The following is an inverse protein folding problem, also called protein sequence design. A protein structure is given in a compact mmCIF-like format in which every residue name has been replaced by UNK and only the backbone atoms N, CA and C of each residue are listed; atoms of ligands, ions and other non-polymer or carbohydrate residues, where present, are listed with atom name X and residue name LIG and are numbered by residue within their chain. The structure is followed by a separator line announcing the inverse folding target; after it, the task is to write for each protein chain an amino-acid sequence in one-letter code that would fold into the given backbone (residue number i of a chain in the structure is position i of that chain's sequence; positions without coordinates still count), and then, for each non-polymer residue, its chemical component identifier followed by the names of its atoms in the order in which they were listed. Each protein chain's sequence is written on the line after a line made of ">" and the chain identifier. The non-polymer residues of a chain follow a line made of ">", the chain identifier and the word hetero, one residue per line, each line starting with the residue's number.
data_IF_895377296219
#
_entry.id   IF_895377296219
#
_cell.length_a   1.000
_cell.length_b   1.000
_cell.length_c   1.000
_cell.angle_alpha   90.00
_cell.angle_beta   90.00
_cell.angle_gamma   90.00
#
_symmetry.space_group_name_H-M   'P 1'
#
loop_
_entity.id
_entity.type
_entity.pdbx_description
1 polymer ?
#
# COMPACT_ATOMS: atom_id res chain seq x y z
N UNK A 1 -1.51 -15.80 21.82
CA UNK A 1 -2.81 -16.30 21.62
C UNK A 1 -2.46 -17.44 20.80
N UNK A 2 -3.10 -18.97 21.33
CA UNK A 2 -3.36 -20.29 20.91
C UNK A 2 -4.34 -20.32 20.29
N UNK A 3 -4.33 -20.48 19.14
CA UNK A 3 -5.63 -20.76 18.31
C UNK A 3 -5.65 -22.79 17.93
N UNK A 4 -6.75 -22.71 17.80
CA UNK A 4 -7.71 -24.46 17.56
C UNK A 4 -8.18 -24.30 16.38
N UNK A 5 -7.96 -24.84 15.18
CA UNK A 5 -8.59 -25.07 14.43
C UNK A 5 -9.08 -26.57 14.04
N UNK A 6 -10.42 -26.42 14.40
CA UNK A 6 -11.32 -27.59 13.97
C UNK A 6 -11.93 -27.63 12.39
N UNK A 7 -11.49 -29.13 12.35
CA UNK A 7 -11.86 -29.12 10.33
C UNK A 7 -13.18 -29.87 11.10
N UNK A 8 -14.29 -29.46 10.31
CA UNK A 8 -15.61 -30.14 10.76
C UNK A 8 -16.03 -30.73 9.39
N UNK A 9 -16.87 -31.68 9.21
CA UNK A 9 -17.66 -32.29 8.29
C UNK A 9 -18.58 -32.10 8.22
N UNK A 10 -19.26 -30.86 7.08
CA UNK A 10 -20.49 -30.06 7.21
C UNK A 10 -20.59 -29.44 5.84
N UNK A 11 -21.03 -30.31 4.90
CA UNK A 11 -21.56 -29.80 3.64
C UNK A 11 -22.34 -28.14 3.65
N UNK A 12 -22.06 -27.83 2.62
CA UNK A 12 -22.63 -26.02 2.80
C UNK A 12 -24.04 -26.32 2.45
N UNK A 13 -24.59 -25.36 3.00
CA UNK A 13 -26.37 -25.49 2.96
C UNK A 13 -26.59 -25.33 4.49
N UNK A 14 -27.89 -25.33 4.85
CA UNK A 14 -28.83 -25.26 5.75
C UNK A 14 -28.12 -25.96 7.57
N UNK A 15 -27.29 -26.96 7.22
CA UNK A 15 -26.51 -27.77 8.36
C UNK A 15 -24.87 -26.45 8.74
N UNK A 16 -24.81 -26.19 7.48
CA UNK A 16 -23.51 -25.23 7.75
C UNK A 16 -23.93 -24.08 8.22
N UNK A 17 -24.85 -23.72 8.16
CA UNK A 17 -25.32 -21.92 8.61
C UNK A 17 -26.06 -22.29 10.11
N UNK A 18 -26.49 -23.32 10.57
CA UNK A 18 -27.07 -23.46 11.76
C UNK A 18 -25.90 -23.62 12.77
N UNK A 19 -24.71 -24.68 12.14
CA UNK A 19 -23.55 -24.89 12.98
C UNK A 19 -23.12 -23.21 13.35
N UNK A 20 -22.84 -22.46 12.27
CA UNK A 20 -22.25 -21.31 12.21
C UNK A 20 -23.46 -20.30 13.31
N UNK A 21 -24.16 -20.51 13.31
CA UNK A 21 -24.97 -19.81 13.85
C UNK A 21 -24.80 -20.40 15.72
N UNK A 22 -24.68 -21.46 15.76
CA UNK A 22 -24.72 -22.11 17.41
C UNK A 22 -23.17 -21.47 18.07
N UNK A 23 -22.17 -21.38 17.34
CA UNK A 23 -20.63 -21.46 17.62
C UNK A 23 -20.17 -19.89 17.61
N UNK A 24 -21.16 -18.65 17.11
CA UNK A 24 -21.01 -17.36 17.66
C UNK A 24 -20.40 -16.98 18.79
N UNK A 25 -19.17 -16.67 19.05
CA UNK A 25 -19.14 -16.52 20.35
C UNK A 25 -17.88 -15.74 20.83
N UNK A 26 -17.40 -14.91 21.68
CA UNK A 26 -15.95 -14.38 21.75
C UNK A 26 -14.90 -15.06 21.73
N UNK A 27 -14.80 -16.32 21.42
CA UNK A 27 -14.28 -17.53 21.14
C UNK A 27 -13.89 -17.15 19.90
N UNK A 28 -14.26 -17.56 18.84
CA UNK A 28 -14.40 -17.44 17.47
C UNK A 28 -13.54 -16.32 16.88
N UNK A 29 -12.32 -17.06 16.40
CA UNK A 29 -11.28 -16.04 15.67
C UNK A 29 -11.82 -15.41 13.91
N UNK A 30 -12.63 -16.73 13.53
CA UNK A 30 -12.79 -17.28 11.82
C UNK A 30 -13.19 -18.21 11.52
N UNK A 31 -14.53 -18.36 10.49
CA UNK A 31 -14.71 -19.31 9.64
C UNK A 31 -14.26 -19.67 8.27
N UNK A 32 -14.48 -20.40 8.21
CA UNK A 32 -13.87 -21.11 6.33
C UNK A 32 -14.81 -22.14 6.02
N UNK A 33 -15.75 -21.80 5.31
CA UNK A 33 -16.68 -22.97 4.61
C UNK A 33 -16.01 -23.14 3.60
N UNK A 34 -16.05 -24.54 2.99
CA UNK A 34 -15.55 -25.17 2.10
C UNK A 34 -16.49 -26.03 2.00
N UNK A 35 -16.72 -26.86 0.39
CA UNK A 35 -17.82 -27.49 -0.14
C UNK A 35 -18.24 -28.89 0.46
N UNK A 36 -17.58 -29.26 1.23
CA UNK A 36 -17.78 -30.80 2.37
C UNK A 36 -17.16 -30.27 3.29
N UNK A 37 -16.81 -29.25 4.36
CA UNK A 37 -16.17 -29.36 5.38
C UNK A 37 -16.27 -27.61 5.29
N UNK A 38 -16.24 -27.52 7.06
CA UNK A 38 -16.43 -26.15 7.99
C UNK A 38 -14.72 -26.08 8.54
N UNK A 39 -14.14 -25.03 8.33
CA UNK A 39 -12.84 -24.64 9.12
C UNK A 39 -13.10 -23.41 10.64
N UNK A 40 -13.32 -24.29 11.56
CA UNK A 40 -13.41 -23.21 12.97
C UNK A 40 -12.29 -22.67 13.31
N UNK A 41 -11.63 -21.26 13.63
CA UNK A 41 -10.73 -20.96 14.46
C UNK A 41 -11.02 -20.46 15.57
N UNK A 42 -10.43 -20.88 16.66
CA UNK A 42 -10.87 -20.46 17.83
C UNK A 42 -9.67 -20.27 19.14
N UNK A 43 -10.04 -19.21 19.80
CA UNK A 43 -8.82 -19.12 20.90
C UNK A 43 -9.22 -19.95 21.73
N UNK A 44 -8.04 -20.96 22.40
CA UNK A 44 -7.87 -22.04 23.04
C UNK A 44 -7.67 -21.62 24.58
N UNK A 45 -7.49 -20.58 24.93
CA UNK A 45 -7.90 -19.71 26.00
C UNK A 45 -9.04 -19.19 26.34
N UNK A 46 -9.85 -18.89 25.53
CA UNK A 46 -11.58 -18.60 25.78
C UNK A 46 -12.31 -19.57 27.07
N UNK A 47 -13.08 -18.96 27.86
CA UNK A 47 -13.79 -19.69 28.76
C UNK A 47 -15.07 -20.53 28.09
N UNK A 48 -15.30 -20.47 27.10
CA UNK A 48 -16.74 -20.81 26.14
C UNK A 48 -16.05 -22.13 24.70
N UNK A 49 -14.82 -22.27 25.17
CA UNK A 49 -13.88 -23.32 24.30
C UNK A 49 -15.25 -25.05 24.81
N UNK A 50 -15.11 -24.69 26.05
CA UNK A 50 -16.18 -26.41 25.86
C UNK A 50 -17.72 -26.37 25.30
N UNK A 51 -18.30 -25.15 25.70
CA UNK A 51 -19.13 -24.47 24.87
C UNK A 51 -19.31 -25.23 23.46
N UNK A 52 -18.05 -24.83 22.88
CA UNK A 52 -17.79 -25.23 21.65
C UNK A 52 -17.48 -27.03 21.46
N UNK A 53 -16.93 -27.51 21.82
CA UNK A 53 -16.86 -28.92 22.07
C UNK A 53 -18.35 -29.72 22.06
N UNK A 54 -18.93 -28.77 22.90
CA UNK A 54 -20.31 -29.71 23.60
C UNK A 54 -21.11 -29.45 22.11
N UNK A 55 -20.90 -28.01 21.10
CA UNK A 55 -21.79 -28.13 19.73
C UNK A 55 -20.88 -29.17 18.61
N UNK A 56 -19.96 -29.33 18.92
CA UNK A 56 -18.97 -29.93 17.62
C UNK A 56 -19.52 -31.31 18.26
N UNK A 57 -19.57 -32.15 19.66
CA UNK A 57 -19.75 -33.66 19.45
C UNK A 57 -20.84 -34.07 18.78
N UNK A 58 -21.89 -33.21 18.03
CA UNK A 58 -22.92 -34.12 16.72
C UNK A 58 -22.05 -34.42 15.81
N UNK A 59 -21.10 -33.57 15.33
CA UNK A 59 -20.30 -33.29 14.09
C UNK A 59 -19.20 -34.27 13.97
N UNK A 60 -18.68 -35.06 12.53
CA UNK A 60 -17.35 -35.11 12.35
C UNK A 60 -16.27 -33.96 12.47
N UNK A 61 -15.42 -34.16 13.58
CA UNK A 61 -14.68 -33.04 13.30
C UNK A 61 -12.85 -33.78 13.81
N UNK A 62 -12.13 -33.09 13.34
CA UNK A 62 -10.25 -33.29 14.02
C UNK A 62 -10.24 -31.76 14.50
N UNK A 63 -9.28 -31.76 15.51
CA UNK A 63 -8.71 -30.33 16.31
C UNK A 63 -7.50 -30.55 15.82
N UNK A 64 -6.41 -29.59 15.76
CA UNK A 64 -5.26 -29.21 15.49
C UNK A 64 -4.77 -27.94 16.33
N UNK A 65 -4.05 -27.94 17.09
CA UNK A 65 -3.35 -26.65 17.49
C UNK A 65 -2.58 -25.92 16.29
N UNK A 66 -2.85 -24.78 16.18
CA UNK A 66 -2.10 -24.29 15.28
C UNK A 66 -0.74 -23.61 16.34
N UNK A 67 -0.09 -23.73 16.03
CA UNK A 67 1.45 -22.95 16.37
C UNK A 67 1.63 -22.15 16.38
N UNK A 68 1.46 -20.78 17.12
CA UNK A 68 2.07 -19.19 16.87
C UNK A 68 2.96 -19.30 16.02
N UNK A 69 2.33 -19.35 14.26
CA UNK A 69 3.48 -19.22 13.63
C UNK A 69 3.41 -17.58 13.33
N UNK A 70 5.23 -16.93 13.85
CA UNK A 70 5.28 -16.16 13.68
C UNK A 70 5.12 -15.71 12.38
N UNK A 71 3.63 -14.80 11.65
CA UNK A 71 3.78 -15.02 10.42
C UNK A 71 4.49 -13.57 10.32
N UNK A 72 5.34 -12.45 11.17
CA UNK A 72 5.43 -11.59 10.86
C UNK A 72 7.21 -12.30 10.70
N UNK A 73 7.75 -13.22 11.30
CA UNK A 73 8.73 -13.41 11.03
C UNK A 73 8.85 -14.33 9.64
N UNK A 74 7.95 -14.84 9.20
CA UNK A 74 7.98 -15.21 7.91
C UNK A 74 7.58 -14.29 6.88
N UNK A 75 6.85 -14.01 6.82
CA UNK A 75 7.14 -12.65 6.51
C UNK A 75 8.02 -11.71 5.60
N UNK A 76 9.17 -10.93 6.98
CA UNK A 76 10.24 -10.40 7.16
C UNK A 76 11.11 -11.55 6.36
N UNK A 77 11.23 -12.59 6.55
CA UNK A 77 12.16 -13.26 5.83
C UNK A 77 11.58 -13.50 4.11
N UNK A 78 10.53 -13.23 3.91
CA UNK A 78 10.19 -13.18 2.35
C UNK A 78 10.07 -12.06 1.55
N UNK A 79 10.77 -10.86 2.91
CA UNK A 79 10.39 -9.38 2.05
C UNK A 79 11.66 -9.49 1.75
N UNK A 80 12.43 -8.76 0.84
CA UNK A 80 13.51 -8.47 0.55
C UNK A 80 14.16 -7.13 -0.31
N UNK A 81 15.00 -6.59 0.30
CA UNK A 81 15.43 -5.57 0.00
C UNK A 81 15.78 -5.65 -1.71
N UNK A 82 15.17 -3.98 -1.95
CA UNK A 82 15.75 -3.88 -3.62
C UNK A 82 16.21 -2.57 -4.16
N UNK A 83 17.03 -3.11 -4.93
CA UNK A 83 18.14 -2.04 -6.27
C UNK A 83 16.96 -1.29 -6.81
N UNK A 84 16.46 0.03 -6.75
CA UNK A 84 15.24 0.82 -7.87
C UNK A 84 16.67 0.86 -8.76
N UNK A 85 17.40 1.95 -8.66
CA UNK A 85 19.03 2.65 -9.61
C UNK A 85 19.65 2.26 -8.93
N UNK A 86 21.35 2.85 -9.23
CA UNK A 86 22.26 2.68 -8.83
C UNK A 86 22.53 3.62 -7.51
N UNK A 87 21.59 4.52 -7.52
CA UNK A 87 21.93 5.83 -6.21
C UNK A 87 20.54 4.94 -5.38
N UNK A 88 19.64 4.44 -5.55
CA UNK A 88 18.33 4.24 -5.02
C UNK A 88 18.02 3.36 -4.06
N UNK A 89 18.21 2.52 -3.18
CA UNK A 89 17.74 1.41 -2.71
C UNK A 89 16.54 1.19 -1.61
N UNK A 90 15.66 0.72 -1.42
CA UNK A 90 14.55 0.78 -0.88
C UNK A 90 14.57 -0.95 0.32
N UNK A 91 15.09 -0.95 1.85
CA UNK A 91 14.60 -2.16 2.45
C UNK A 91 13.76 -2.02 3.86
N UNK A 92 13.73 -2.98 4.27
CA UNK A 92 12.66 -3.30 5.63
C UNK A 92 13.90 -2.53 6.53
N UNK A 93 12.96 -2.06 7.87
CA UNK A 93 14.32 -1.51 9.19
C UNK A 93 15.14 -3.13 9.51
N UNK A 94 15.10 -4.06 9.37
CA UNK A 94 15.51 -5.55 9.42
C UNK A 94 16.45 -5.82 8.67
N UNK A 95 16.16 -5.22 7.33
CA UNK A 95 17.51 -5.28 6.55
C UNK A 95 19.20 -4.32 6.96
N UNK A 96 20.48 -5.35 6.60
CA UNK A 96 21.22 -4.48 6.53
C UNK A 96 21.16 -3.08 5.42
N UNK A 97 21.63 -1.57 5.98
CA UNK A 97 21.77 -0.72 4.77
C UNK A 97 22.39 -0.97 3.47
N UNK A 98 21.87 -0.08 2.37
CA UNK A 98 22.53 -0.43 1.26
C UNK A 98 24.20 0.44 1.54
N UNK A 99 25.50 -0.40 0.96
CA UNK A 99 26.67 0.37 1.77
C UNK A 99 27.15 1.32 0.35
N UNK A 100 26.60 1.48 -0.90
CA UNK A 100 26.42 1.78 -2.09
C UNK A 100 25.62 2.65 -2.89
N UNK A 101 24.73 2.74 -2.22
CA UNK A 101 23.07 3.64 -2.38
C UNK A 101 22.98 4.90 -1.83
N UNK A 102 23.26 5.98 -2.57
CA UNK A 102 23.13 7.61 -2.63
C UNK A 102 21.58 7.81 -1.21
N UNK A 103 20.42 6.79 -2.14
CA UNK A 103 19.81 7.29 -1.16
C UNK A 103 18.87 5.79 -0.57
N UNK A 104 19.16 5.81 0.18
CA UNK A 104 19.12 4.25 1.59
C UNK A 104 17.37 4.61 2.20
N UNK A 105 16.42 3.89 1.60
CA UNK A 105 15.24 3.98 1.86
C UNK A 105 14.53 3.07 2.92
N UNK A 106 14.38 3.15 4.32
CA UNK A 106 13.49 2.09 5.28
C UNK A 106 12.24 2.24 5.54
N UNK A 107 11.66 1.21 4.56
CA UNK A 107 10.25 1.40 4.27
C UNK A 107 9.55 0.02 5.00
N UNK A 108 9.31 0.21 5.88
CA UNK A 108 8.85 -1.08 6.86
C UNK A 108 7.16 -1.44 5.61
N UNK A 109 7.27 -2.19 5.32
CA UNK A 109 5.85 -2.71 4.40
C UNK A 109 4.84 -3.55 5.74
N UNK A 110 3.98 -2.41 5.43
CA UNK A 110 2.52 -2.84 6.34
C UNK A 110 1.89 -3.51 5.39
N UNK A 111 0.48 -3.24 5.63
CA UNK A 111 -0.93 -3.39 4.63
C UNK A 111 -0.81 -2.50 3.61
N UNK A 112 0.27 -1.37 3.42
CA UNK A 112 0.20 -0.69 2.28
C UNK A 112 0.85 -0.46 1.47
N UNK A 113 0.54 0.15 0.14
CA UNK A 113 1.12 -0.10 -1.67
C UNK A 113 2.65 1.15 -1.33
N UNK A 114 3.21 0.41 -1.91
CA UNK A 114 4.56 1.53 -2.07
C UNK A 114 6.05 0.87 -1.50
N UNK A 115 6.31 -0.44 -1.94
CA UNK A 115 7.44 -1.08 -1.14
C UNK A 115 8.57 -1.00 -1.98
N UNK A 116 8.77 -0.74 -3.11
CA UNK A 116 9.29 -0.76 -4.24
C UNK A 116 9.19 -1.49 -5.18
N UNK A 117 8.20 -2.79 -4.65
CA UNK A 117 8.68 -3.95 -5.78
C UNK A 117 7.58 -4.08 -7.00
N UNK A 118 6.60 -2.95 -6.95
CA UNK A 118 5.69 -3.12 -7.74
C UNK A 118 6.07 -1.78 -8.99
N UNK A 119 6.10 -2.63 -10.08
CA UNK A 119 6.41 -1.95 -11.65
C UNK A 119 6.46 -0.41 -11.48
N UNK A 120 4.92 -0.06 -10.97
CA UNK A 120 4.75 1.30 -10.87
C UNK A 120 5.65 2.34 -9.95
N UNK A 121 5.56 1.50 -8.57
CA UNK A 121 6.41 2.53 -7.59
C UNK A 121 8.56 2.20 -8.54
N UNK A 122 8.39 1.78 -9.23
CA UNK A 122 9.88 0.98 -9.09
C UNK A 122 10.11 2.64 -10.48
N UNK A 123 8.89 2.49 -11.51
CA UNK A 123 9.22 3.61 -12.57
C UNK A 123 9.08 5.17 -12.09
N UNK A 124 8.32 5.52 -10.85
CA UNK A 124 7.82 6.93 -10.10
C UNK A 124 9.05 6.53 -9.39
N UNK A 125 10.11 5.89 -8.81
CA UNK A 125 11.16 5.75 -8.22
C UNK A 125 11.87 6.79 -9.21
N UNK A 126 12.36 5.77 -10.20
CA UNK A 126 13.19 5.74 -11.50
C UNK A 126 13.10 7.57 -11.98
N UNK A 127 11.92 8.19 -11.89
CA UNK A 127 11.20 9.32 -12.82
C UNK A 127 12.45 9.88 -11.42
N UNK A 128 11.88 9.75 -10.15
CA UNK A 128 12.54 11.31 -8.89
C UNK A 128 13.91 11.10 -8.98
N UNK A 129 14.66 10.07 -8.95
CA UNK A 129 16.23 9.88 -9.22
C UNK A 129 16.48 10.44 -10.35
N UNK A 130 16.22 10.17 -11.59
CA UNK A 130 16.64 11.33 -12.72
C UNK A 130 16.52 13.04 -12.14
N UNK A 131 15.84 13.15 -11.48
CA UNK A 131 15.46 14.67 -11.03
C UNK A 131 16.09 15.65 -10.27
N UNK A 132 16.35 17.01 -10.55
CA UNK A 132 16.49 17.84 -9.22
C UNK A 132 15.10 18.30 -8.29
N UNK A 133 15.65 18.16 -7.30
CA UNK A 133 14.27 18.45 -6.32
C UNK A 133 15.15 19.41 -5.50
N UNK A 134 15.83 19.76 -4.79
CA UNK A 134 16.24 20.75 -4.89
C UNK A 134 15.53 22.11 -4.04
N UNK A 135 15.02 22.32 -3.10
CA UNK A 135 14.25 23.57 -2.78
C UNK A 135 13.13 23.37 -3.48
N UNK A 136 12.43 22.58 -3.69
CA UNK A 136 11.31 22.10 -4.95
C UNK A 136 9.83 21.90 -3.42
N UNK A 137 8.77 22.25 -3.83
CA UNK A 137 7.32 21.38 -3.08
C UNK A 137 7.21 20.48 -3.83
N UNK A 138 6.74 19.74 -3.45
CA UNK A 138 6.33 18.39 -3.54
C UNK A 138 4.76 17.79 -3.28
N UNK A 139 3.96 17.26 -3.95
CA UNK A 139 3.07 16.78 -3.71
C UNK A 139 2.46 15.17 -3.70
N UNK A 140 2.70 14.38 -3.13
CA UNK A 140 2.12 13.16 -2.97
C UNK A 140 0.60 12.39 -2.98
N UNK A 141 0.07 12.42 -3.57
CA UNK A 141 -1.31 11.82 -3.93
C UNK A 141 -1.48 10.25 -3.66
N UNK A 142 -2.06 9.69 -2.86
CA UNK A 142 -2.24 8.80 -2.71
C UNK A 142 -0.66 7.80 -2.15
N UNK A 143 -0.09 8.42 -0.98
CA UNK A 143 1.03 8.34 -0.71
C UNK A 143 1.42 6.94 -0.33
N UNK A 144 0.79 6.48 0.03
CA UNK A 144 1.04 4.24 0.66
C UNK A 144 1.87 4.67 1.62
N UNK A 145 3.02 4.20 1.69
CA UNK A 145 3.72 3.39 2.26
C UNK A 145 4.55 5.44 2.74
N UNK A 146 4.72 6.50 1.58
CA UNK A 146 5.18 7.25 2.07
C UNK A 146 6.65 7.43 1.45
N UNK A 147 6.87 6.19 0.25
CA UNK A 147 8.19 6.10 -0.23
C UNK A 147 8.88 7.36 -1.05
N UNK A 148 7.75 7.86 -2.19
CA UNK A 148 8.11 9.16 -3.28
C UNK A 148 7.92 9.84 -2.25
N UNK A 149 7.16 10.67 -0.95
CA UNK A 149 7.73 11.81 -0.18
C UNK A 149 8.75 11.87 0.40
N UNK A 150 9.27 10.68 0.57
CA UNK A 150 10.57 10.56 1.51
C UNK A 150 11.86 10.61 0.56
N UNK A 151 11.59 10.05 -0.91
CA UNK A 151 12.69 10.24 -1.65
C UNK A 151 12.73 11.51 -1.89
N UNK A 152 11.99 12.09 -2.45
CA UNK A 152 11.93 13.87 -2.42
C UNK A 152 12.22 14.36 -1.74
N UNK A 153 12.21 14.27 -0.18
CA UNK A 153 12.49 14.35 1.20
C UNK A 153 14.48 14.74 0.88
N UNK A 154 14.76 13.05 0.81
CA UNK A 154 15.99 13.02 0.53
C UNK A 154 16.95 13.47 -0.25
N UNK A 155 15.96 14.08 -1.48
CA UNK A 155 16.55 14.66 -2.69
C UNK A 155 16.83 16.41 -2.21
N UNK A 156 16.18 16.74 -1.57
CA UNK A 156 16.33 18.22 -1.01
C UNK A 156 14.94 18.87 -1.34
N UNK A 157 13.94 18.13 -1.53
CA UNK A 157 13.01 18.74 -1.84
C UNK A 157 12.30 19.52 -0.19
N UNK A 158 11.99 21.00 -0.35
CA UNK A 158 11.87 22.09 0.73
C UNK A 158 10.23 21.91 1.61
N UNK A 159 9.27 21.74 0.50
CA UNK A 159 8.03 21.29 1.18
C UNK A 159 7.57 19.44 0.52
N UNK A 160 7.23 18.98 1.79
CA UNK A 160 6.43 18.13 1.24
C UNK A 160 5.29 17.67 1.85
N UNK A 161 3.96 17.34 0.93
CA UNK A 161 2.68 16.83 1.55
C UNK A 161 2.13 15.57 1.23
N UNK A 162 2.14 14.56 1.54
CA UNK A 162 1.51 13.50 1.27
C UNK A 162 0.21 12.91 1.93
N UNK A 163 -0.90 12.76 1.22
CA UNK A 163 -1.99 12.39 1.41
C UNK A 163 -2.62 11.13 1.19
N UNK A 164 -3.35 9.93 1.76
CA UNK A 164 -4.26 9.05 1.27
C UNK A 164 -5.53 9.63 2.12
N UNK A 165 -6.47 8.28 1.35
CA UNK A 165 -7.68 7.63 2.04
C UNK A 165 -7.83 6.89 3.00
N UNK A 166 -6.34 5.81 3.19
CA UNK A 166 -6.49 4.74 4.08
C UNK A 166 -5.85 4.85 4.95
N UNK A 167 -6.39 4.73 6.47
CA UNK A 167 -5.80 5.03 7.54
C UNK A 167 -4.25 4.62 8.01
N UNK A 168 -4.65 2.99 7.47
CA UNK A 168 -3.10 2.38 7.95
C UNK A 168 -2.11 2.57 7.25
N UNK A 169 -2.50 3.58 5.69
CA UNK A 169 -1.44 3.78 4.63
C UNK A 169 -0.73 5.23 5.75
N UNK A 170 -1.64 5.43 6.34
CA UNK A 170 -1.17 7.39 6.54
C UNK A 170 -0.38 6.99 8.04
N UNK A 171 -0.69 6.18 8.59
CA UNK A 171 0.02 6.04 10.02
C UNK A 171 1.71 5.34 9.59
N UNK A 172 1.23 4.05 8.49
CA UNK A 172 2.48 3.67 8.15
C UNK A 172 3.66 4.80 7.29
N UNK A 173 2.89 5.40 7.00
CA UNK A 173 3.66 6.49 5.91
C UNK A 173 4.54 7.75 6.96
N UNK A 174 3.75 7.86 7.99
CA UNK A 174 4.61 8.73 9.22
C UNK A 174 5.34 7.77 10.50
N UNK A 175 5.45 6.54 9.95
CA UNK A 175 6.37 5.55 10.72
C UNK A 175 7.37 6.18 9.65
N UNK A 176 7.47 5.65 8.94
CA UNK A 176 8.19 5.70 7.10
C UNK A 176 8.77 6.69 7.48
N UNK A 177 8.44 8.11 7.36
CA UNK A 177 8.76 9.22 7.54
C UNK A 177 9.84 9.33 9.13
N UNK A 178 9.26 9.30 9.80
CA UNK A 178 10.35 9.13 11.22
C UNK A 178 11.37 8.39 10.88
N UNK A 179 11.35 7.12 10.31
CA UNK A 179 13.18 5.86 10.04
C UNK A 179 13.44 6.34 9.25
N UNK A 180 13.25 7.85 8.23
CA UNK A 180 14.11 8.17 7.26
C UNK A 180 14.83 9.37 7.47
N UNK A 181 14.39 9.86 9.02
CA UNK A 181 14.70 11.13 9.34
C UNK A 181 14.25 12.15 8.94
N UNK A 182 13.11 12.32 7.81
CA UNK A 182 12.87 13.63 7.30
C UNK A 182 11.34 14.02 8.00
N UNK A 183 11.40 13.82 9.05
CA UNK A 183 9.84 14.54 9.67
C UNK A 183 9.56 15.93 9.22
N UNK A 184 9.78 16.78 8.58
CA UNK A 184 9.21 17.78 8.21
C UNK A 184 8.28 17.23 6.47
N UNK A 185 8.42 16.11 6.71
CA UNK A 185 7.32 15.86 5.63
C UNK A 185 5.94 15.83 6.04
N UNK A 186 4.93 16.36 5.84
CA UNK A 186 4.08 16.17 6.11
C UNK A 186 2.55 15.08 5.88
N UNK A 187 2.43 14.01 6.36
CA UNK A 187 1.41 13.60 5.90
C UNK A 187 0.20 13.37 6.76
N UNK A 188 -0.94 13.36 6.11
CA UNK A 188 -2.05 14.29 6.28
C UNK A 188 -3.08 13.42 5.75
N UNK A 189 -4.39 13.09 6.45
CA UNK A 189 -5.84 11.97 6.13
C UNK A 189 -6.43 13.79 5.59
N UNK A 190 -6.33 14.08 4.41
CA UNK A 190 -7.55 15.19 4.23
C UNK A 190 -8.04 14.60 2.56
N UNK A 191 -8.58 14.94 1.99
CA UNK A 191 -8.85 14.94 0.54
C UNK A 191 -8.57 16.06 -0.14
N UNK A 192 -7.96 16.04 -1.43
CA UNK A 192 -7.03 16.78 -2.42
C UNK A 192 -7.78 17.85 -2.54
N UNK A 193 -9.34 18.14 -2.37
CA UNK A 193 -9.78 19.53 -2.20
C UNK A 193 -9.45 20.43 -1.34
N UNK A 194 -9.42 19.67 -0.15
CA UNK A 194 -8.76 20.76 1.12
C UNK A 194 -7.05 21.01 1.19
N UNK A 195 -6.04 20.40 -0.20
CA UNK A 195 -4.66 20.62 -0.15
C UNK A 195 -4.75 21.97 -0.36
N UNK A 196 -3.65 22.44 0.04
CA UNK A 196 -3.38 24.36 -0.83
C UNK A 196 -1.93 24.33 -1.30
N UNK A 197 -2.23 24.29 -2.35
CA UNK A 197 -0.88 24.06 -3.58
C UNK A 197 -0.24 26.21 -3.55
N UNK A 198 0.59 26.17 -4.58
CA UNK A 198 0.69 25.41 -5.89
C UNK A 198 2.18 24.77 -5.54
N UNK A 199 2.54 23.89 -6.16
CA UNK A 199 3.87 23.09 -6.04
C UNK A 199 4.67 22.81 -7.32
N UNK A 200 5.72 22.57 -7.16
CA UNK A 200 6.30 22.26 -8.47
C UNK A 200 6.27 20.93 -8.65
N UNK A 201 6.18 20.34 -8.07
CA UNK A 201 5.68 18.46 -8.79
C UNK A 201 4.72 17.86 -8.03
N UNK A 202 4.11 17.47 -8.79
CA UNK A 202 2.71 16.15 -8.04
C UNK A 202 3.29 15.11 -8.60
N UNK A 203 3.00 13.74 -7.54
CA UNK A 203 3.24 12.40 -7.87
C UNK A 203 2.37 11.78 -7.36
N UNK A 204 1.41 10.97 -8.44
CA UNK A 204 0.49 10.48 -8.36
C UNK A 204 0.64 8.81 -8.56
N UNK A 205 0.53 7.75 -7.99
CA UNK A 205 0.77 6.56 -8.21
C UNK A 205 -0.60 5.67 -7.77
N UNK A 206 -1.74 6.13 -8.09
CA UNK A 206 -3.09 5.40 -7.75
C UNK A 206 -3.74 5.33 -9.67
N UNK A 207 -5.02 4.46 -9.42
CA UNK A 207 -5.54 3.63 -10.20
C UNK A 207 -6.54 5.16 -11.17
N UNK A 208 -6.10 4.63 -12.58
CA UNK A 208 -6.85 5.57 -13.56
C UNK A 208 -8.10 6.37 -13.02
N UNK A 209 -9.00 5.56 -12.89
CA UNK A 209 -10.75 6.15 -12.16
C UNK A 209 -10.22 7.20 -11.34
N UNK A 210 -9.51 7.34 -10.29
CA UNK A 210 -8.89 8.29 -9.30
C UNK A 210 -8.41 9.74 -10.35
N UNK A 211 -7.62 9.20 -10.75
CA UNK A 211 -6.52 10.27 -11.57
C UNK A 211 -7.35 11.04 -12.65
N UNK A 212 -8.14 10.18 -13.15
CA UNK A 212 -9.27 11.08 -14.00
C UNK A 212 -10.64 11.99 -13.33
N UNK A 213 -11.05 11.39 -12.14
CA UNK A 213 -12.09 11.86 -10.90
C UNK A 213 -10.80 13.37 -10.71
N UNK A 214 -9.84 13.44 -10.47
CA UNK A 214 -8.54 14.18 -9.97
C UNK A 214 -8.05 15.14 -10.90
N UNK A 215 -8.57 14.78 -12.39
CA UNK A 215 -7.56 16.01 -13.02
C UNK A 215 -7.47 17.34 -13.08
N UNK A 216 -8.52 17.88 -13.06
CA UNK A 216 -8.61 19.24 -12.25
C UNK A 216 -8.11 19.82 -11.04
N UNK A 217 -8.58 19.12 -10.12
CA UNK A 217 -7.46 19.30 -8.87
C UNK A 217 -6.22 19.35 -8.90
N UNK A 218 -5.37 18.10 -9.51
CA UNK A 218 -3.67 18.27 -10.23
C UNK A 218 -3.62 19.59 -10.61
N UNK A 219 -4.47 19.82 -11.68
CA UNK A 219 -3.98 21.04 -12.68
C UNK A 219 -3.87 22.45 -11.61
N UNK A 220 -4.64 22.56 -10.44
CA UNK A 220 -5.10 23.33 -9.70
C UNK A 220 -3.90 23.40 -8.48
N UNK A 221 -3.65 22.41 -8.62
CA UNK A 221 -2.46 22.48 -7.29
C UNK A 221 -1.24 22.71 -7.98
N UNK A 222 -0.58 22.82 -9.17
CA UNK A 222 0.55 22.92 -9.89
C UNK A 222 1.15 24.02 -10.14
N UNK A 223 1.87 24.66 -10.50
CA UNK A 223 2.63 26.22 -10.75
C UNK A 223 2.59 25.69 -12.36
N UNK A 224 2.58 26.94 -13.21
CA UNK A 224 2.31 26.78 -14.14
C UNK A 224 4.24 26.32 -14.47
N UNK A 225 3.58 25.27 -15.66
CA UNK A 225 4.95 25.09 -16.24
C UNK A 225 5.86 24.03 -15.27
N UNK A 226 5.18 23.57 -13.79
CA UNK A 226 5.54 22.26 -13.17
C UNK A 226 5.19 21.14 -13.80
N UNK A 227 5.57 20.03 -12.67
CA UNK A 227 5.79 18.60 -13.44
C UNK A 227 4.14 17.48 -12.60
N UNK A 228 3.68 16.96 -13.43
CA UNK A 228 3.07 15.89 -12.75
C UNK A 228 3.78 14.45 -13.29
N UNK A 229 3.89 13.63 -12.58
CA UNK A 229 4.24 12.08 -12.44
C UNK A 229 3.21 10.95 -12.24
N UNK A 230 2.61 10.83 -13.04
CA UNK A 230 1.57 10.09 -12.54
C UNK A 230 1.95 8.25 -13.11
N UNK A 231 1.22 7.41 -11.98
CA UNK A 231 1.68 6.57 -12.68
C UNK A 231 0.21 4.89 -11.77
N UNK A 232 0.68 3.90 -11.91
CA UNK A 232 -0.87 2.35 -11.30
C UNK A 232 -2.21 2.93 -12.83
N UNK A 233 -1.24 2.85 -13.62
CA UNK A 233 -2.45 2.44 -15.10
C UNK A 233 -2.05 1.29 -15.88
N UNK A 234 -2.31 1.21 -16.93
CA UNK A 234 -2.50 0.09 -17.22
C UNK A 234 -1.79 0.76 -18.91
N UNK A 235 -0.70 0.08 -19.54
CA UNK A 235 -0.81 0.26 -20.81
C UNK A 235 -1.71 0.14 -21.86
N UNK A 236 -2.81 -0.78 -21.61
CA UNK A 236 -3.75 -0.53 -22.50
C UNK A 236 -5.05 0.72 -22.23
N UNK A 237 -4.90 1.47 -21.28
CA UNK A 237 -5.15 2.79 -21.03
C UNK A 237 -4.78 3.80 -21.12
N UNK A 238 -3.44 3.93 -21.94
CA UNK A 238 -2.25 4.63 -22.37
C UNK A 238 -3.52 5.88 -23.03
N UNK A 239 -3.93 5.70 -24.59
CA UNK A 239 -5.23 6.77 -25.04
C UNK A 239 -5.78 7.14 -24.09
N UNK A 240 -6.62 6.70 -23.50
CA UNK A 240 -7.89 7.33 -21.91
C UNK A 240 -6.76 8.25 -21.12
N UNK A 241 -5.70 8.02 -20.83
CA UNK A 241 -5.06 9.03 -20.04
C UNK A 241 -4.11 10.12 -20.64
N UNK A 242 -3.69 9.92 -22.29
CA UNK A 242 -2.97 10.64 -23.03
C UNK A 242 -4.19 11.87 -23.24
N UNK A 243 -5.32 11.35 -23.60
CA UNK A 243 -6.71 12.28 -23.45
C UNK A 243 -7.04 13.19 -22.79
N UNK A 244 -7.12 12.73 -21.33
CA UNK A 244 -7.61 13.19 -20.11
C UNK A 244 -6.45 14.53 -19.92
N UNK A 245 -5.02 14.08 -19.94
CA UNK A 245 -4.25 15.13 -19.80
C UNK A 245 -3.84 16.00 -20.53
N UNK A 246 -4.27 15.68 -21.86
CA UNK A 246 -4.39 16.93 -22.75
C UNK A 246 -5.62 17.68 -22.89
N UNK A 247 -6.74 17.26 -22.62
CA UNK A 247 -7.85 17.77 -22.17
C UNK A 247 -7.92 18.82 -20.80
N UNK A 248 -7.19 17.98 -19.62
CA UNK A 248 -6.42 18.94 -18.33
C UNK A 248 -5.73 19.85 -18.61
N UNK A 249 -5.32 20.45 -19.85
CA UNK A 249 -3.89 21.43 -19.67
C UNK A 249 -2.46 21.29 -19.38
N UNK A 250 -2.21 19.93 -19.72
CA UNK A 250 -1.15 19.26 -19.64
C UNK A 250 -0.50 19.17 -21.04
N UNK A 251 1.02 18.95 -21.06
CA UNK A 251 1.88 18.70 -22.01
C UNK A 251 2.84 17.98 -21.53
N UNK A 252 2.40 16.04 -22.31
CA UNK A 252 3.31 15.08 -22.10
C UNK A 252 4.52 15.22 -22.21
N UNK A 253 5.52 15.06 -21.82
CA UNK A 253 7.09 14.84 -21.80
C UNK A 253 7.64 13.79 -22.12
N UNK A 254 7.54 12.53 -21.33
CA UNK A 254 8.19 11.45 -21.45
C UNK A 254 7.18 10.47 -20.86
N UNK A 255 6.97 9.29 -20.92
CA UNK A 255 6.78 7.70 -20.54
C UNK A 255 7.52 6.77 -20.27
N UNK A 256 7.64 6.38 -19.69
CA UNK A 256 7.85 5.01 -19.16
C UNK A 256 7.06 3.38 -19.00
N UNK A 257 7.37 2.82 -19.30
CA UNK A 257 6.75 1.04 -19.15
C UNK A 257 7.53 0.34 -18.53
N UNK A 258 6.42 -0.30 -17.84
CA UNK A 258 7.25 -1.92 -16.85
C UNK A 258 6.24 -2.66 -17.01
N UNK A 259 6.57 -4.14 -17.46
CA UNK A 259 5.41 -5.21 -17.48
C UNK A 259 4.12 -4.57 -17.89
N UNK A 260 3.14 -4.95 -18.06
CA UNK A 260 1.86 -4.08 -18.72
C UNK A 260 1.91 -2.83 -17.60
N UNK A 261 2.50 -2.00 -16.73
CA UNK A 261 1.94 -0.44 -16.55
C UNK A 261 2.96 0.41 -16.65
N UNK A 262 2.03 1.73 -16.81
CA UNK A 262 2.71 2.46 -17.39
C UNK A 262 2.91 3.98 -16.76
N UNK A 263 3.64 4.94 -16.94
CA UNK A 263 4.03 5.88 -15.94
C UNK A 263 4.20 7.05 -17.26
N UNK A 264 3.60 8.04 -16.64
CA UNK A 264 3.98 9.53 -17.90
C UNK A 264 4.11 10.58 -16.47
N UNK A 265 5.29 11.83 -17.46
CA UNK A 265 5.88 12.27 -17.03
C UNK A 265 5.24 13.74 -17.62
N UNK A 266 4.33 14.53 -17.03
CA UNK A 266 3.57 15.75 -17.48
C UNK A 266 3.87 17.33 -17.32
N UNK A 267 3.79 18.35 -18.14
CA UNK A 267 4.10 19.52 -17.44
C UNK A 267 2.56 20.21 -17.36
N UNK A 268 2.11 20.90 -16.61
CA UNK A 268 1.08 21.85 -16.95
C UNK A 268 1.36 22.93 -18.09
N UNK A 269 0.67 23.28 -18.58
CA UNK A 269 0.27 24.58 -19.64
C UNK A 269 0.17 26.02 -19.06
#
# INVERSE_FOLDING_TARGET
>A
MKTMQYIVSVPEGEDADLLLAKIQSDGLQGVEQQAEQMLIYWDANQADHEMLLDVLKDYPFSAKLLEAQNWNATWESNFQPIRITEQVGIRADFHPPFQDCLYDLVITPKMSFGTGHHETTHMMVSWLDEMDLQNQSVFDFGCGTGVLAILAAKKGASKIVGIDNDFWSIENARENVLRNEVSYVQIIAEDITQISGPFDLILANINLNVLLAHMKDLYHLLKSGAGLILSGILLSDESTMQEALKSGGFSIRDQKSRGQWLSIYAIKL
#
